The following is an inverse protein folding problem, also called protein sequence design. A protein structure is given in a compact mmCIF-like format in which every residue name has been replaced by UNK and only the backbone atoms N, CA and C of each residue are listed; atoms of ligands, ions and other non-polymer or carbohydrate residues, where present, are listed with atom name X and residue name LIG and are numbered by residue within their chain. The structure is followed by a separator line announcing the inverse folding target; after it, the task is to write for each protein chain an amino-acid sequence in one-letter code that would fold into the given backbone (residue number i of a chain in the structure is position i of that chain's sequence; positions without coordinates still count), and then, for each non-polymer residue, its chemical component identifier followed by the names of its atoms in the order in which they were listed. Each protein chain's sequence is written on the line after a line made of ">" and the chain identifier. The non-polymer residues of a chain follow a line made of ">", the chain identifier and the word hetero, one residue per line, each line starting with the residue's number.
data_IF_944471609136
#
_entry.id   IF_944471609136
#
_cell.length_a   1.000
_cell.length_b   1.000
_cell.length_c   1.000
_cell.angle_alpha   90.00
_cell.angle_beta   90.00
_cell.angle_gamma   90.00
#
_symmetry.space_group_name_H-M   'P 1'
#
loop_
_entity.id
_entity.type
_entity.pdbx_description
1 polymer ?
#
# COMPACT_ATOMS: atom_id res chain seq x y z
N UNK A 1 2.49 -17.94 -17.38
CA UNK A 1 2.10 -17.68 -16.12
C UNK A 1 1.85 -19.10 -15.51
N UNK A 2 1.39 -20.45 -16.42
CA UNK A 2 0.95 -21.85 -15.84
C UNK A 2 2.02 -22.21 -15.15
N UNK A 3 3.27 -22.27 -15.38
CA UNK A 3 4.55 -22.87 -15.07
C UNK A 3 4.63 -23.12 -14.05
N UNK A 4 4.44 -22.09 -12.90
CA UNK A 4 4.83 -22.00 -11.30
C UNK A 4 3.64 -23.08 -10.50
N UNK A 5 2.32 -23.25 -11.38
CA UNK A 5 1.41 -23.57 -10.19
C UNK A 5 1.16 -25.35 -11.12
N UNK A 6 1.87 -25.69 -12.44
CA UNK A 6 1.46 -26.49 -12.56
C UNK A 6 2.96 -27.94 -12.34
N UNK A 7 3.81 -27.54 -11.63
CA UNK A 7 5.14 -28.56 -11.48
C UNK A 7 5.06 -28.54 -9.46
N UNK A 8 4.03 -27.62 -8.94
CA UNK A 8 4.14 -27.36 -7.45
C UNK A 8 2.61 -27.39 -7.09
N UNK A 9 1.60 -27.85 -7.63
CA UNK A 9 0.21 -27.73 -7.54
C UNK A 9 -0.61 -26.65 -6.74
N UNK A 10 0.61 -25.48 -6.67
CA UNK A 10 -0.12 -24.15 -5.52
C UNK A 10 -1.24 -23.32 -5.90
N UNK A 11 -2.32 -23.19 -5.32
CA UNK A 11 -3.34 -22.46 -6.34
C UNK A 11 -2.67 -21.44 -5.94
N UNK A 12 -2.63 -20.17 -6.64
CA UNK A 12 -2.48 -18.73 -6.48
C UNK A 12 -3.68 -18.10 -5.99
N UNK A 13 -3.46 -17.22 -4.98
CA UNK A 13 -4.83 -16.54 -4.20
C UNK A 13 -5.37 -15.59 -4.81
N UNK A 14 -6.58 -15.57 -4.91
CA UNK A 14 -7.13 -14.25 -5.76
C UNK A 14 -6.45 -12.83 -5.14
N UNK A 15 -6.43 -12.57 -3.72
CA UNK A 15 -6.57 -11.28 -2.88
C UNK A 15 -4.76 -11.95 -1.79
N UNK A 16 -4.15 -11.04 -1.80
CA UNK A 16 -2.64 -10.95 -0.79
C UNK A 16 -2.81 -9.63 -0.11
N UNK A 17 -3.13 -9.56 0.92
CA UNK A 17 -2.80 -8.43 1.89
C UNK A 17 -1.77 -8.91 2.63
N UNK A 18 -0.70 -6.95 2.59
CA UNK A 18 0.60 -7.36 3.51
C UNK A 18 0.49 -6.15 4.41
N UNK A 19 0.97 -6.33 5.74
CA UNK A 19 1.50 -5.15 7.12
C UNK A 19 2.51 -5.40 6.36
N UNK A 20 3.02 -3.90 6.23
CA UNK A 20 4.53 -3.15 6.18
C UNK A 20 4.66 -2.65 7.44
N UNK A 21 5.35 -4.31 8.63
CA UNK A 21 5.69 -4.04 9.91
C UNK A 21 7.31 -4.40 9.71
N UNK A 22 7.90 -3.92 10.62
CA UNK A 22 9.22 -4.33 10.73
C UNK A 22 10.56 -3.47 10.31
N UNK A 23 10.39 -2.56 9.14
CA UNK A 23 11.30 -1.58 8.49
C UNK A 23 11.66 -0.83 9.38
N UNK A 24 11.55 -0.50 10.53
CA UNK A 24 12.08 0.48 11.52
C UNK A 24 13.31 -0.34 12.65
N UNK A 25 12.96 -1.61 12.83
CA UNK A 25 13.85 -3.04 13.35
C UNK A 25 14.69 -3.24 12.15
N UNK A 26 14.31 -3.67 11.28
CA UNK A 26 15.01 -3.97 9.96
C UNK A 26 16.60 -2.58 10.03
N UNK A 27 15.88 -1.48 10.00
CA UNK A 27 17.01 -0.80 9.72
C UNK A 27 18.01 -0.28 10.95
N UNK A 28 17.56 -0.40 11.98
CA UNK A 28 18.32 -1.07 13.82
C UNK A 28 19.33 -1.56 13.44
N UNK A 29 19.47 -2.79 12.94
CA UNK A 29 19.85 -4.12 13.10
C UNK A 29 21.07 -3.58 11.89
N UNK A 30 21.02 -2.06 11.07
CA UNK A 30 21.73 -2.37 9.87
C UNK A 30 22.38 -0.94 10.54
N UNK A 31 22.21 -0.61 11.25
CA UNK A 31 23.10 0.32 11.98
C UNK A 31 22.16 1.99 11.54
N UNK A 32 21.52 1.76 10.79
CA UNK A 32 20.70 2.86 10.08
C UNK A 32 18.99 3.49 10.80
N UNK A 33 19.25 4.94 10.33
CA UNK A 33 17.85 5.52 11.15
C UNK A 33 16.47 4.81 10.86
N UNK A 34 15.30 4.76 11.39
CA UNK A 34 14.26 3.92 11.25
C UNK A 34 13.34 4.29 9.67
N UNK A 35 14.07 6.03 9.54
CA UNK A 35 13.34 6.49 8.06
C UNK A 35 13.88 5.82 6.80
N UNK A 36 15.00 5.33 6.84
CA UNK A 36 15.95 4.59 6.17
C UNK A 36 14.86 3.30 5.98
N UNK A 37 14.43 2.50 6.92
CA UNK A 37 14.31 1.28 6.39
C UNK A 37 12.46 1.41 6.30
N UNK A 38 11.64 2.69 6.67
CA UNK A 38 10.86 3.14 5.51
C UNK A 38 10.69 3.65 4.25
N UNK A 39 11.61 3.84 3.65
CA UNK A 39 12.17 4.17 2.58
C UNK A 39 12.16 3.02 1.46
N UNK A 40 13.33 1.57 2.37
CA UNK A 40 13.09 0.88 1.76
C UNK A 40 12.05 -0.41 1.23
N UNK A 41 11.07 -0.16 2.45
CA UNK A 41 10.29 -0.88 2.65
C UNK A 41 8.86 -0.69 1.43
N UNK A 42 8.83 0.26 1.34
CA UNK A 42 8.17 1.24 0.34
C UNK A 42 8.56 0.64 -1.35
N UNK A 43 9.95 0.92 -1.64
CA UNK A 43 10.69 0.13 -2.87
C UNK A 43 9.71 -1.73 -2.98
N UNK A 44 10.48 -2.04 -1.81
CA UNK A 44 9.76 -3.79 -1.77
C UNK A 44 8.00 -3.53 -2.21
N UNK A 45 7.32 -3.11 -2.04
CA UNK A 45 5.77 -2.75 -2.35
C UNK A 45 6.09 -2.40 -4.01
N UNK A 46 6.61 -1.86 -4.53
CA UNK A 46 6.77 -1.68 -5.74
C UNK A 46 7.03 -2.66 -6.66
N UNK A 47 7.99 -3.33 -5.74
CA UNK A 47 8.78 -4.97 -6.54
C UNK A 47 7.51 -6.25 -6.12
N UNK A 48 6.97 -6.27 -4.78
CA UNK A 48 6.13 -7.23 -4.82
C UNK A 48 4.48 -6.59 -5.57
N UNK A 49 4.44 -5.71 -6.14
CA UNK A 49 3.26 -5.42 -7.34
C UNK A 49 3.76 -6.10 -8.05
N UNK A 50 4.65 -6.22 -9.25
CA UNK A 50 4.94 -6.78 -10.15
C UNK A 50 4.96 -8.30 -10.02
N UNK A 51 5.62 -8.50 -8.97
CA UNK A 51 5.22 -10.09 -8.68
C UNK A 51 4.02 -10.72 -8.40
N UNK A 52 3.07 -9.84 -7.83
CA UNK A 52 1.91 -10.07 -7.60
C UNK A 52 0.92 -10.32 -8.72
N UNK A 53 1.37 -9.28 -10.08
CA UNK A 53 0.88 -8.90 -11.41
C UNK A 53 1.04 -10.04 -12.42
N UNK A 54 2.43 -10.52 -12.23
CA UNK A 54 3.17 -11.76 -12.95
C UNK A 54 2.32 -13.24 -12.44
N UNK A 55 2.31 -12.89 -10.97
CA UNK A 55 1.50 -14.20 -10.58
C UNK A 55 -0.15 -14.52 -10.77
N UNK A 56 -0.79 -13.39 -11.45
CA UNK A 56 -1.57 -13.37 -11.75
C UNK A 56 -3.07 -12.58 -10.45
N UNK A 57 -2.49 -12.76 -9.48
CA UNK A 57 -2.79 -12.07 -7.90
C UNK A 57 -4.18 -11.08 -8.74
N UNK A 58 -5.48 -10.91 -8.01
CA UNK A 58 -6.49 -10.27 -8.96
C UNK A 58 -6.34 -8.82 -8.03
N UNK A 59 -6.45 -8.71 -6.53
CA UNK A 59 -6.13 -8.28 -5.62
C UNK A 59 -4.89 -7.99 -4.47
N UNK A 60 -3.89 -6.85 -4.57
CA UNK A 60 -2.84 -6.46 -3.35
C UNK A 60 -3.63 -5.41 -2.99
N UNK A 61 -3.24 -6.09 -1.40
CA UNK A 61 -3.33 -4.58 -0.06
C UNK A 61 -2.09 -4.64 0.52
N UNK A 62 -1.94 -3.01 0.56
CA UNK A 62 -0.41 -2.59 1.54
C UNK A 62 -1.10 -2.80 2.96
N UNK A 63 -1.12 -2.27 3.92
CA UNK A 63 -0.95 -1.83 5.39
C UNK A 63 -0.34 -1.17 5.59
N UNK A 64 -0.40 0.09 4.84
CA UNK A 64 0.80 1.34 5.05
C UNK A 64 0.72 2.49 6.60
N UNK A 65 -0.18 2.53 7.08
CA UNK A 65 -0.01 3.45 7.69
C UNK A 65 -1.50 3.08 8.64
N UNK A 66 -1.13 2.20 10.34
CA UNK A 66 -2.51 2.75 11.39
C UNK A 66 -2.72 3.98 12.17
N UNK A 67 -4.30 3.73 12.65
CA UNK A 67 -4.52 4.37 13.50
C UNK A 67 -3.35 4.53 14.28
N UNK A 68 -3.17 3.61 15.23
CA UNK A 68 -1.84 3.52 16.10
C UNK A 68 -0.77 4.24 15.55
N UNK A 69 -0.05 4.20 14.70
CA UNK A 69 1.10 4.96 14.16
C UNK A 69 0.94 6.65 14.42
N UNK A 70 0.10 7.21 14.80
CA UNK A 70 -0.13 8.81 15.06
C UNK A 70 0.12 9.27 16.90
N UNK A 71 0.46 7.41 17.57
CA UNK A 71 0.93 7.49 18.89
C UNK A 71 2.51 7.94 18.63
N UNK A 72 3.21 7.93 17.33
CA UNK A 72 4.74 7.63 17.62
C UNK A 72 4.92 8.96 17.95
N UNK A 73 6.31 9.57 17.75
CA UNK A 73 7.21 10.47 17.81
C UNK A 73 6.35 11.72 16.31
N UNK A 74 6.05 12.72 16.62
CA UNK A 74 6.18 13.56 15.61
C UNK A 74 7.00 13.88 14.44
N UNK A 75 8.43 13.58 14.77
CA UNK A 75 9.62 13.33 13.74
C UNK A 75 9.14 12.28 12.97
N UNK A 76 8.87 10.87 13.59
CA UNK A 76 8.91 10.00 12.75
C UNK A 76 7.34 10.23 12.34
N UNK A 77 6.04 10.57 12.59
CA UNK A 77 5.12 10.88 11.90
C UNK A 77 5.32 11.62 10.46
N UNK A 78 5.55 12.88 10.79
CA UNK A 78 5.95 13.77 9.50
C UNK A 78 7.36 13.43 8.61
N UNK A 79 7.92 12.14 9.01
CA UNK A 79 8.99 11.86 8.14
C UNK A 79 7.55 10.38 7.27
N UNK A 80 7.26 9.56 7.87
CA UNK A 80 5.94 8.80 7.34
C UNK A 80 5.33 9.30 6.00
N UNK A 81 4.62 10.69 6.46
CA UNK A 81 3.83 11.52 5.87
C UNK A 81 4.79 12.26 4.93
N UNK A 82 5.98 12.21 4.70
CA UNK A 82 6.49 12.70 3.46
C UNK A 82 6.93 11.66 2.62
N UNK A 83 7.05 10.43 2.84
CA UNK A 83 7.63 9.12 2.13
C UNK A 83 6.23 8.67 1.87
N UNK A 84 4.88 8.65 2.02
CA UNK A 84 3.52 8.46 1.76
C UNK A 84 3.25 9.78 0.54
N UNK A 85 3.43 10.89 0.86
CA UNK A 85 3.41 12.36 -0.23
C UNK A 85 4.30 11.66 -1.24
N UNK A 86 5.16 11.25 -1.67
CA UNK A 86 5.99 10.73 -2.25
C UNK A 86 5.48 9.86 -3.05
N UNK A 87 5.48 8.81 -2.21
CA UNK A 87 4.78 7.23 -2.73
C UNK A 87 3.59 7.80 -3.89
N UNK A 88 2.96 8.74 -3.06
CA UNK A 88 1.34 8.53 -3.87
C UNK A 88 1.79 9.24 -5.15
N UNK A 89 2.66 10.45 -5.55
CA UNK A 89 2.75 10.80 -6.49
C UNK A 89 3.24 10.18 -7.60
N UNK A 90 4.31 9.29 -6.80
CA UNK A 90 4.81 8.29 -8.06
C UNK A 90 4.03 7.39 -8.40
N UNK A 91 3.43 6.54 -7.49
CA UNK A 91 2.55 5.78 -7.78
C UNK A 91 1.27 6.16 -9.07
N UNK A 92 1.12 7.29 -9.61
CA UNK A 92 -0.09 7.74 -10.30
C UNK A 92 0.88 7.08 -11.62
N UNK A 93 2.00 7.38 -12.00
CA UNK A 93 3.01 7.27 -13.28
C UNK A 93 3.17 5.91 -13.10
N UNK A 94 3.37 5.09 -12.51
CA UNK A 94 3.60 3.80 -12.56
C UNK A 94 2.37 3.13 -12.70
N UNK A 95 1.33 3.29 -11.57
CA UNK A 95 0.06 2.29 -11.98
C UNK A 95 -0.61 2.78 -13.45
N UNK A 96 -0.59 3.59 -13.83
CA UNK A 96 -1.15 4.28 -15.39
C UNK A 96 -0.38 3.30 -16.38
N UNK A 97 1.17 3.22 -16.17
CA UNK A 97 2.01 2.34 -17.35
C UNK A 97 1.66 1.13 -17.33
N UNK A 98 1.39 0.37 -15.91
CA UNK A 98 1.25 -1.12 -15.86
C UNK A 98 -0.18 -1.41 -15.81
N UNK A 99 -1.54 -0.50 -16.03
CA UNK A 99 -2.80 -0.28 -16.15
C UNK A 99 -3.03 -1.25 -14.42
N UNK A 100 -2.46 -0.53 -13.43
CA UNK A 100 -2.85 -0.98 -12.11
C UNK A 100 -3.99 -0.01 -11.57
N UNK A 101 -4.84 -0.43 -10.79
CA UNK A 101 -6.09 0.18 -10.24
C UNK A 101 -5.85 0.57 -9.43
N UNK A 102 -5.71 1.85 -8.61
CA UNK A 102 -4.90 1.99 -7.53
C UNK A 102 -6.90 2.62 -6.66
N UNK A 103 -7.00 1.77 -5.52
CA UNK A 103 -7.76 2.44 -4.27
C UNK A 103 -7.21 2.62 -3.04
N UNK A 104 -7.88 3.91 -2.18
CA UNK A 104 -6.84 4.25 -0.87
C UNK A 104 -7.82 3.88 0.44
N UNK A 105 -8.21 2.76 1.24
CA UNK A 105 -9.23 2.80 2.05
C UNK A 105 -8.61 3.69 3.96
N UNK A 106 -9.54 4.05 4.64
CA UNK A 106 -9.09 4.53 6.03
C UNK A 106 -9.75 6.14 6.30
N UNK A 107 -9.37 6.11 7.12
CA UNK A 107 -9.82 7.91 7.62
C UNK A 107 -9.12 8.89 6.98
N UNK A 108 -9.78 9.55 6.03
CA UNK A 108 -8.94 10.64 5.68
C UNK A 108 -9.07 12.53 6.18
N UNK A 109 -10.08 12.23 7.36
CA UNK A 109 -9.97 13.57 7.95
C UNK A 109 -9.31 13.89 9.10
N UNK A 110 -7.89 13.06 9.22
CA UNK A 110 -7.12 13.60 9.94
C UNK A 110 -5.95 13.57 9.17
N UNK A 111 -5.84 13.40 7.81
CA UNK A 111 -4.74 13.37 6.85
C UNK A 111 -4.22 14.88 6.47
N UNK A 112 -3.71 15.52 6.10
CA UNK A 112 -3.90 16.65 5.87
C UNK A 112 -4.39 17.00 3.72
N UNK A 113 -4.51 17.84 3.41
CA UNK A 113 -5.47 18.29 2.50
C UNK A 113 -4.73 17.68 1.23
N UNK A 114 -3.12 18.13 1.26
CA UNK A 114 -2.48 17.68 0.19
C UNK A 114 -2.46 16.19 0.13
N UNK A 115 -2.57 15.55 0.87
CA UNK A 115 -1.96 14.10 1.13
C UNK A 115 -3.73 13.54 0.71
N UNK A 116 -5.28 13.90 0.94
CA UNK A 116 -6.10 13.79 0.51
C UNK A 116 -6.23 14.06 -0.55
N UNK A 117 -5.77 15.01 -1.89
CA UNK A 117 -5.93 15.77 -3.04
C UNK A 117 -5.07 14.30 -3.60
N UNK A 118 -3.60 14.02 -2.99
CA UNK A 118 -2.45 13.28 -3.61
C UNK A 118 -3.94 12.04 -3.94
N UNK A 119 -4.71 11.54 -2.53
CA UNK A 119 -5.23 9.94 -2.95
C UNK A 119 -5.85 9.86 -3.85
N UNK A 120 -6.86 11.57 -3.74
CA UNK A 120 -8.50 11.31 -4.81
C UNK A 120 -7.49 11.31 -6.24
N UNK A 121 -6.47 12.49 -6.64
CA UNK A 121 -5.95 12.14 -8.45
C UNK A 121 -5.50 10.56 -8.52
N UNK A 122 -4.80 9.66 -7.43
CA UNK A 122 -4.35 8.32 -8.09
C UNK A 122 -5.48 7.90 -8.06
N UNK A 123 -6.72 7.51 -7.68
CA UNK A 123 -8.16 7.14 -7.54
C UNK A 123 -8.76 7.15 -8.66
N UNK A 124 -8.52 8.75 -9.23
CA UNK A 124 -9.41 9.25 -10.55
C UNK A 124 -8.67 8.67 -11.52
N UNK A 125 -7.03 9.30 -11.54
CA UNK A 125 -6.69 8.55 -12.82
C UNK A 125 -6.36 7.25 -13.20
N UNK A 126 -6.79 6.71 -12.07
CA UNK A 126 -6.38 4.87 -12.19
C UNK A 126 -7.56 4.04 -12.46
N UNK A 127 -9.02 5.00 -12.40
CA UNK A 127 -10.14 4.09 -12.06
C UNK A 127 -10.26 3.74 -13.44
N UNK A 128 -10.39 3.93 -14.58
CA UNK A 128 -10.00 2.82 -15.83
C UNK A 128 -9.19 1.85 -15.80
N UNK A 129 -8.73 1.79 -15.20
CA UNK A 129 -7.31 0.38 -15.06
C UNK A 129 -7.70 -0.64 -14.94
N UNK A 130 -7.81 -2.12 -15.80
CA UNK A 130 -8.43 -3.13 -15.57
C UNK A 130 -7.48 -4.56 -15.21
N UNK A 131 -6.36 -4.16 -15.18
CA UNK A 131 -5.11 -4.60 -14.18
C UNK A 131 -5.45 -4.99 -13.04
N UNK A 132 -4.10 -5.21 -12.07
CA UNK A 132 -4.49 -5.69 -10.75
C UNK A 132 -4.88 -4.38 -10.18
N UNK A 133 -5.76 -4.99 -8.90
CA UNK A 133 -6.62 -4.06 -8.02
C UNK A 133 -5.17 -3.82 -6.98
N UNK A 134 -4.92 -2.73 -6.61
CA UNK A 134 -3.81 -2.10 -5.68
C UNK A 134 -4.24 -1.66 -4.91
N UNK A 135 -4.61 -1.89 -3.50
CA UNK A 135 -5.22 -1.04 -1.81
C UNK A 135 -4.13 -0.67 -1.01
N UNK A 136 -4.16 0.72 -0.92
CA UNK A 136 -3.60 0.78 0.17
C UNK A 136 -4.40 1.81 1.28
N UNK A 137 -3.97 0.82 2.74
CA UNK A 137 -5.01 0.99 3.58
C UNK A 137 -3.54 2.22 4.18
N UNK A 138 -4.32 3.57 4.50
CA UNK A 138 -3.70 4.64 5.19
C UNK A 138 -4.67 5.44 6.45
N UNK A 139 -4.26 5.43 7.54
CA UNK A 139 -5.07 6.06 8.67
C UNK A 139 -6.11 4.75 8.94
N UNK A 140 -6.01 3.39 8.31
CA UNK A 140 -7.30 2.47 9.04
C UNK A 140 -6.60 1.73 10.27
N UNK A 141 -7.66 1.65 11.18
CA UNK A 141 -8.02 0.77 12.17
C UNK A 141 -8.89 -0.55 12.14
N UNK A 142 -8.10 -1.86 12.62
CA UNK A 142 -8.97 -3.03 12.09
C UNK A 142 -10.34 -3.16 13.05
N UNK A 143 -11.01 -1.99 13.21
CA UNK A 143 -12.43 -1.91 13.56
C UNK A 143 -13.30 -0.66 12.98
N UNK A 144 -12.62 -0.33 11.60
CA UNK A 144 -12.86 1.25 10.52
C UNK A 144 -13.84 0.00 9.65
N UNK A 145 -13.08 -1.19 9.33
CA UNK A 145 -14.34 -1.89 8.17
C UNK A 145 -16.00 -2.29 8.96
N UNK A 146 -15.57 -2.53 10.03
CA UNK A 146 -17.07 -2.36 10.28
C UNK A 146 -18.41 -1.10 10.73
N UNK A 147 -17.80 0.22 10.68
CA UNK A 147 -18.41 1.22 10.77
C UNK A 147 -18.42 1.91 8.96
N UNK A 148 -17.62 1.74 8.19
CA UNK A 148 -17.65 1.54 6.37
C UNK A 148 -17.50 0.70 5.69
N UNK A 149 -18.67 0.19 5.83
CA UNK A 149 -18.72 -1.20 4.49
C UNK A 149 -18.45 -0.88 3.46
N UNK A 150 -18.49 0.23 2.79
CA UNK A 150 -17.59 0.59 1.17
C UNK A 150 -16.10 0.21 1.27
N UNK A 151 -15.17 -0.06 2.58
CA UNK A 151 -13.79 -0.18 2.92
C UNK A 151 -14.21 -1.43 2.54
N UNK A 152 -14.77 -2.32 2.95
CA UNK A 152 -15.00 -3.71 2.84
C UNK A 152 -15.16 -4.73 1.76
N UNK A 153 -15.37 -3.68 0.53
CA UNK A 153 -15.60 -4.91 -0.72
C UNK A 153 -13.95 -4.66 -1.89
N UNK A 154 -13.90 -5.66 -1.33
CA UNK A 154 -12.67 -5.80 -1.55
C UNK A 154 -11.34 -6.99 -0.30
N UNK A 155 -12.56 -6.75 1.08
CA UNK A 155 -11.44 -8.22 1.78
C UNK A 155 -11.85 -9.12 1.60
#
# INVERSE_FOLDING_TARGET
>A
MDKYNEELGLKIPAHVAVILDGNGRWAKKKHMPRTYGHMQGSKVVEDMLYVADDLGIQYFTVYAFSTENWKRSEEEVGTLMSILRKYLKDCVKKSMKNNVRCRVIGRREELSDDIVESINNLEEKTKNNTGLNFTIAINYGGRDCKSRPEDCTGC
#
